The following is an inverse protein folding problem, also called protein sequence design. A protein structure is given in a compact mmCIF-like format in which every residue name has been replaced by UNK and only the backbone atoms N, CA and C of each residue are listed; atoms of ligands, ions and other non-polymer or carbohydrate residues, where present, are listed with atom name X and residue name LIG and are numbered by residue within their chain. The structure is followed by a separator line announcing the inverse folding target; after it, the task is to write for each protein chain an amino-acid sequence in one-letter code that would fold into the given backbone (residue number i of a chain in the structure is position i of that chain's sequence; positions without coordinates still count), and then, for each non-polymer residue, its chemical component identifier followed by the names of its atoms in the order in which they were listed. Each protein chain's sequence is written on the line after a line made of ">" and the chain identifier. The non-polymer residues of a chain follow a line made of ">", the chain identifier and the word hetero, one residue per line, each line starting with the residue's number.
data_IF_355254225225
#
_entry.id   IF_355254225225
#
_cell.length_a   1.000
_cell.length_b   1.000
_cell.length_c   1.000
_cell.angle_alpha   90.00
_cell.angle_beta   90.00
_cell.angle_gamma   90.00
#
_symmetry.space_group_name_H-M   'P 1'
#
loop_
_entity.id
_entity.type
_entity.pdbx_description
1 polymer ?
#
# COMPACT_ATOMS: atom_id res chain seq x y z
N UNK A 1 19.47 -2.16 -2.53
CA UNK A 1 19.65 -3.55 -1.79
C UNK A 1 17.98 -4.34 -1.12
N UNK A 2 18.02 -5.23 -1.52
CA UNK A 2 17.04 -6.00 -0.43
C UNK A 2 16.52 -5.16 1.17
N UNK A 3 15.59 -5.61 1.21
CA UNK A 3 15.16 -5.34 2.89
C UNK A 3 15.76 -6.73 3.67
N UNK A 4 16.22 -6.26 4.98
CA UNK A 4 17.07 -7.04 6.01
C UNK A 4 15.53 -7.90 6.20
N UNK A 5 15.96 -8.35 8.07
CA UNK A 5 15.20 -9.04 8.61
C UNK A 5 14.26 -8.09 9.99
N UNK A 6 13.00 -7.61 9.47
CA UNK A 6 12.88 -6.86 10.31
C UNK A 6 12.34 -7.86 11.85
N UNK A 7 12.52 -8.62 11.99
CA UNK A 7 12.40 -9.34 13.17
C UNK A 7 13.82 -8.98 14.27
N UNK A 8 14.58 -9.06 13.91
CA UNK A 8 16.32 -8.27 14.09
C UNK A 8 15.89 -6.89 14.46
N UNK A 9 14.75 -5.90 14.21
CA UNK A 9 14.88 -4.22 13.80
C UNK A 9 16.22 -4.19 12.95
N UNK A 10 16.22 -4.43 11.93
CA UNK A 10 17.29 -3.81 10.68
C UNK A 10 16.45 -4.42 9.56
N UNK A 11 15.98 -3.12 9.29
CA UNK A 11 15.25 -3.42 7.65
C UNK A 11 15.41 -3.00 7.03
N UNK A 12 16.17 -1.58 6.46
CA UNK A 12 16.68 -0.95 5.37
C UNK A 12 17.88 0.06 6.30
N UNK A 13 18.81 0.15 5.27
CA UNK A 13 20.05 1.11 5.47
C UNK A 13 20.08 1.77 5.59
N UNK A 14 19.26 2.79 4.30
CA UNK A 14 19.46 4.21 3.88
C UNK A 14 18.01 4.90 3.45
N UNK A 15 17.19 5.08 4.07
CA UNK A 15 15.88 5.51 4.05
C UNK A 15 15.74 6.82 3.65
N UNK A 16 16.47 7.73 4.33
CA UNK A 16 16.12 9.26 4.66
C UNK A 16 16.71 9.54 2.68
N UNK A 17 17.96 8.82 2.58
CA UNK A 17 18.70 9.05 0.96
C UNK A 17 17.83 8.51 -0.25
N UNK A 18 17.64 6.90 -0.09
CA UNK A 18 16.57 6.33 -0.84
C UNK A 18 15.10 7.73 -1.05
N UNK A 19 14.47 8.51 0.04
CA UNK A 19 13.61 9.03 0.28
C UNK A 19 13.89 10.36 -0.98
N UNK A 20 14.72 11.41 -0.36
CA UNK A 20 15.49 12.24 -1.04
C UNK A 20 15.50 12.49 -2.49
N UNK A 21 16.30 11.13 -2.96
CA UNK A 21 16.50 10.88 -4.40
C UNK A 21 15.06 10.73 -5.08
N UNK A 22 14.09 9.74 -4.03
CA UNK A 22 12.81 9.65 -4.88
C UNK A 22 11.68 10.84 -5.12
N UNK A 23 11.97 11.62 -3.69
CA UNK A 23 11.57 13.05 -3.78
C UNK A 23 11.86 14.22 -4.95
N UNK A 24 13.16 14.13 -5.44
CA UNK A 24 13.89 14.88 -6.22
C UNK A 24 13.73 14.58 -7.94
N UNK A 25 13.42 13.09 -8.24
CA UNK A 25 12.78 12.59 -9.20
C UNK A 25 11.08 12.86 -8.96
N UNK A 26 10.61 12.69 -7.86
CA UNK A 26 8.68 13.09 -8.34
C UNK A 26 8.77 14.72 -8.84
N UNK A 27 9.19 15.35 -7.96
CA UNK A 27 9.11 17.10 -8.54
C UNK A 27 9.48 17.33 -9.52
N UNK A 28 10.50 16.38 -10.66
CA UNK A 28 10.66 16.75 -11.66
C UNK A 28 9.45 15.86 -13.20
N UNK A 29 9.06 14.72 -11.85
CA UNK A 29 8.06 14.04 -12.72
C UNK A 29 6.80 14.58 -13.09
N UNK A 30 6.57 15.34 -11.59
CA UNK A 30 5.21 16.16 -11.71
C UNK A 30 4.89 17.49 -13.24
N UNK A 31 6.36 17.83 -13.74
CA UNK A 31 6.31 18.68 -14.80
C UNK A 31 5.79 18.35 -15.68
N UNK A 32 5.43 16.93 -16.08
CA UNK A 32 5.47 16.14 -17.45
C UNK A 32 4.16 15.17 -17.13
N UNK A 33 3.26 15.25 -16.40
CA UNK A 33 2.13 14.55 -15.53
C UNK A 33 1.30 15.17 -15.25
N UNK A 34 -0.13 14.67 -15.07
CA UNK A 34 -1.51 15.66 -14.84
C UNK A 34 -1.56 14.86 -13.46
N UNK A 35 -1.55 13.55 -13.58
CA UNK A 35 -2.00 12.67 -11.96
C UNK A 35 -0.49 11.46 -12.07
N UNK A 36 -0.25 11.10 -11.20
CA UNK A 36 0.43 9.85 -11.25
C UNK A 36 -0.94 8.94 -10.07
N UNK A 37 -0.46 7.46 -10.60
CA UNK A 37 -0.85 6.54 -10.60
C UNK A 37 0.46 5.52 -10.02
N UNK A 38 0.57 5.10 -8.28
CA UNK A 38 1.83 4.27 -8.45
C UNK A 38 1.08 3.16 -7.68
N UNK A 39 1.51 1.79 -7.85
CA UNK A 39 1.80 0.90 -6.98
C UNK A 39 3.09 0.00 -6.42
N UNK A 40 2.61 -1.00 -5.72
CA UNK A 40 3.59 -2.21 -5.20
C UNK A 40 3.71 -3.31 -5.97
N UNK A 41 4.54 -3.84 -5.03
CA UNK A 41 4.58 -5.55 -5.40
C UNK A 41 5.89 -5.94 -4.31
N UNK A 42 5.61 -5.85 -3.44
CA UNK A 42 6.45 -6.44 -2.60
C UNK A 42 5.72 -7.94 -1.45
N UNK A 43 6.67 -8.85 -2.11
CA UNK A 43 5.94 -10.06 -0.67
C UNK A 43 6.73 -9.97 0.71
N UNK A 44 5.88 -10.08 1.46
CA UNK A 44 5.70 -9.48 2.65
C UNK A 44 5.58 -8.01 3.26
N UNK A 45 4.92 -7.15 2.34
CA UNK A 45 4.58 -5.87 2.96
C UNK A 45 3.74 -5.44 3.62
N UNK A 46 2.89 -6.42 3.71
CA UNK A 46 1.90 -6.09 4.00
C UNK A 46 2.31 -6.23 6.28
N UNK A 47 3.48 -6.99 6.42
CA UNK A 47 3.75 -7.16 7.66
C UNK A 47 4.97 -6.26 7.77
N UNK A 48 5.58 -5.56 6.70
CA UNK A 48 6.54 -4.30 7.31
C UNK A 48 5.72 -2.88 7.50
N UNK A 49 4.32 -2.99 6.46
CA UNK A 49 3.39 -1.95 6.84
C UNK A 49 3.35 -1.80 8.14
N UNK A 50 2.63 -3.37 8.80
CA UNK A 50 2.29 -3.86 9.99
C UNK A 50 3.36 -2.77 11.15
N UNK A 51 4.54 -3.25 10.87
CA UNK A 51 5.63 -3.04 12.08
C UNK A 51 5.63 -1.22 11.76
N UNK A 52 5.16 -0.69 10.40
CA UNK A 52 6.06 0.92 10.71
C UNK A 52 4.36 1.74 11.42
N UNK A 53 3.51 1.26 10.73
CA UNK A 53 2.30 1.60 11.58
C UNK A 53 2.15 1.49 12.82
N UNK A 54 2.74 0.25 13.89
CA UNK A 54 2.75 0.08 15.21
C UNK A 54 4.00 0.72 15.76
N UNK A 55 5.26 1.44 15.19
CA UNK A 55 6.13 1.98 15.78
C UNK A 55 6.22 3.10 15.74
N UNK A 56 5.18 3.45 14.72
CA UNK A 56 4.37 5.38 14.64
C UNK A 56 3.29 5.18 15.44
N UNK A 57 2.97 4.43 15.91
CA UNK A 57 1.70 4.30 17.29
C UNK A 57 0.03 4.41 16.56
N UNK A 58 -0.09 3.71 15.23
CA UNK A 58 -1.18 3.35 14.68
C UNK A 58 -1.35 2.08 14.98
N UNK A 59 -2.87 2.11 15.56
CA UNK A 59 -3.55 0.71 15.64
C UNK A 59 -3.85 0.11 14.24
N UNK A 60 -2.87 -0.83 13.94
CA UNK A 60 -3.45 -1.74 12.48
C UNK A 60 -3.31 -3.86 12.72
N UNK A 61 -2.90 -3.65 14.18
CA UNK A 61 -2.72 -4.94 14.89
C UNK A 61 -3.66 -6.20 14.39
N UNK A 62 -4.70 -5.69 13.93
CA UNK A 62 -5.85 -6.29 13.71
C UNK A 62 -6.65 -5.92 12.49
N UNK A 63 -6.23 -4.92 11.61
CA UNK A 63 -6.64 -4.50 10.52
C UNK A 63 -5.79 -4.94 9.23
N UNK A 64 -4.88 -5.28 9.05
CA UNK A 64 -4.11 -5.57 8.22
C UNK A 64 -4.12 -6.75 6.85
N UNK A 65 -4.30 -6.21 6.07
CA UNK A 65 -4.48 -7.50 5.03
C UNK A 65 -3.38 -8.61 5.01
N UNK A 66 -3.88 -9.50 4.10
CA UNK A 66 -2.91 -10.38 3.53
C UNK A 66 -3.25 -10.75 2.38
N UNK A 67 -2.61 -11.37 1.84
CA UNK A 67 -2.77 -12.71 -0.15
C UNK A 67 -3.01 -13.67 0.11
N UNK A 68 -2.53 -13.93 1.20
CA UNK A 68 -3.21 -15.59 1.99
C UNK A 68 -5.25 -15.13 2.27
N UNK A 69 -5.21 -16.47 2.05
CA UNK A 69 -7.09 -16.88 2.27
C UNK A 69 -7.03 -16.59 4.08
N UNK A 70 -6.30 -17.57 4.98
CA UNK A 70 -5.86 -16.87 6.17
C UNK A 70 -4.68 -16.12 6.34
N UNK A 71 -5.15 -15.18 7.13
CA UNK A 71 -4.11 -13.96 7.73
C UNK A 71 -3.31 -14.43 8.63
N UNK A 72 -1.76 -14.40 8.53
CA UNK A 72 -1.20 -15.44 10.16
C UNK A 72 -1.11 -14.47 10.37
N UNK A 73 -1.91 -13.48 11.02
CA UNK A 73 -1.70 -11.95 12.25
C UNK A 73 -1.16 -12.18 12.97
N UNK A 74 -1.04 -13.70 14.10
CA UNK A 74 -0.44 -13.74 14.99
C UNK A 74 1.36 -14.03 14.91
N UNK A 75 1.56 -14.07 13.47
CA UNK A 75 2.83 -14.60 13.43
C UNK A 75 3.43 -13.16 12.77
N UNK A 76 2.66 -12.27 12.54
CA UNK A 76 3.24 -10.76 11.59
C UNK A 76 3.71 -9.82 12.73
N UNK A 77 2.40 -9.95 13.98
CA UNK A 77 2.31 -9.29 14.73
C UNK A 77 4.18 -9.69 16.12
N UNK A 78 4.10 -11.59 16.24
CA UNK A 78 4.90 -11.56 16.89
C UNK A 78 6.63 -10.99 16.36
N UNK A 79 6.77 -11.28 14.92
CA UNK A 79 7.68 -10.67 14.17
C UNK A 79 7.74 -9.44 14.09
N UNK A 80 6.77 -8.20 14.50
CA UNK A 80 6.84 -6.82 14.37
C UNK A 80 6.97 -6.71 15.72
N UNK A 81 6.84 -7.33 16.89
CA UNK A 81 7.06 -7.21 18.15
C UNK A 81 8.54 -7.31 18.37
N UNK A 82 8.96 -8.79 18.23
CA UNK A 82 10.32 -9.17 18.35
C UNK A 82 10.98 -8.32 17.29
N UNK A 83 10.98 -6.80 16.44
CA UNK A 83 11.78 -6.09 15.94
C UNK A 83 11.98 -4.99 16.82
N UNK A 84 11.14 -4.63 17.13
CA UNK A 84 10.78 -3.48 18.15
C UNK A 84 11.30 -3.61 19.80
N UNK A 85 11.35 -5.34 20.35
CA UNK A 85 11.96 -5.31 21.47
C UNK A 85 13.49 -5.60 20.85
N UNK A 86 14.48 -5.57 19.94
CA UNK A 86 15.63 -5.78 19.77
C UNK A 86 16.14 -4.64 19.26
N UNK A 87 15.41 -3.54 19.81
CA UNK A 87 16.00 -2.02 19.57
C UNK A 87 15.24 -1.05 20.98
N UNK A 88 14.89 -2.16 21.90
CA UNK A 88 14.20 -1.61 22.65
C UNK A 88 13.14 -0.46 22.83
N UNK A 89 12.39 -0.64 22.00
CA UNK A 89 11.01 0.19 21.59
C UNK A 89 9.76 -0.44 22.02
N UNK A 90 8.62 0.56 22.22
CA UNK A 90 7.49 0.38 22.37
C UNK A 90 6.30 0.61 21.39
N UNK A 91 5.46 0.04 21.18
CA UNK A 91 4.55 0.58 20.27
C UNK A 91 4.59 2.47 20.33
N UNK A 92 4.23 3.00 19.14
CA UNK A 92 4.39 4.11 19.13
C UNK A 92 5.60 5.04 19.44
N UNK A 93 7.48 4.83 19.66
CA UNK A 93 7.90 5.58 20.66
C UNK A 93 8.69 5.99 19.06
N UNK A 94 8.33 6.09 17.85
CA UNK A 94 9.20 6.12 16.51
C UNK A 94 7.59 6.95 15.71
N UNK A 95 6.80 7.63 16.68
CA UNK A 95 5.55 8.30 16.07
C UNK A 95 6.18 9.62 15.65
N UNK A 96 6.94 10.39 15.43
CA UNK A 96 7.56 11.42 14.61
C UNK A 96 9.06 11.34 14.02
N UNK A 97 9.26 9.87 14.11
CA UNK A 97 10.99 9.39 13.43
C UNK A 97 10.50 8.16 12.42
N UNK A 98 9.48 8.74 11.13
CA UNK A 98 8.99 8.09 10.08
C UNK A 98 10.38 7.32 9.06
N UNK A 99 11.30 7.37 9.20
CA UNK A 99 12.90 7.30 8.91
C UNK A 99 13.36 6.14 9.50
N UNK A 100 13.26 6.03 11.24
CA UNK A 100 13.83 5.12 11.58
C UNK A 100 12.69 4.24 12.24
N UNK A 101 11.57 4.38 12.01
CA UNK A 101 10.55 2.99 11.73
C UNK A 101 10.67 2.40 10.54
N UNK A 102 10.82 2.95 9.17
CA UNK A 102 11.50 2.19 7.87
C UNK A 102 12.46 1.45 8.12
N UNK A 103 13.61 2.25 8.53
CA UNK A 103 14.73 1.52 9.20
C UNK A 103 14.99 -0.07 10.12
N UNK A 104 13.94 0.40 10.82
CA UNK A 104 13.91 -1.09 11.71
C UNK A 104 12.67 -2.15 11.01
N UNK A 105 11.55 -1.34 10.72
CA UNK A 105 10.49 -2.34 10.74
C UNK A 105 9.75 -2.51 9.09
N UNK A 106 10.30 -1.43 8.06
CA UNK A 106 10.06 -1.22 7.02
C UNK A 106 10.42 -2.20 6.11
N UNK A 107 10.17 -1.44 4.71
CA UNK A 107 10.93 -2.16 3.73
C UNK A 107 11.46 -1.16 2.44
N UNK A 108 12.57 -0.98 1.86
CA UNK A 108 12.89 -0.30 0.43
C UNK A 108 12.16 0.55 -0.49
N UNK A 109 10.92 -0.29 -0.39
CA UNK A 109 10.21 0.70 -0.94
C UNK A 109 9.19 1.72 -0.43
N UNK A 110 9.32 1.19 0.56
CA UNK A 110 7.98 2.40 1.50
C UNK A 110 9.23 4.11 1.38
N UNK A 111 10.63 4.21 1.82
CA UNK A 111 11.14 5.05 1.56
C UNK A 111 10.87 6.02 0.13
N UNK A 112 11.13 5.27 -0.52
CA UNK A 112 10.90 5.37 -2.40
C UNK A 112 9.89 6.05 -2.42
N UNK A 113 8.54 5.34 -2.06
CA UNK A 113 7.25 5.38 -2.46
C UNK A 113 6.64 6.94 -1.81
N UNK A 114 7.18 6.92 -0.28
CA UNK A 114 6.85 8.45 0.23
C UNK A 114 7.62 9.55 -0.39
N UNK A 115 8.67 9.80 -1.00
CA UNK A 115 9.56 10.20 -1.25
C UNK A 115 8.67 10.97 -2.89
N UNK A 116 8.51 9.63 -3.70
CA UNK A 116 7.63 9.71 -4.85
C UNK A 116 6.72 10.43 -4.57
N UNK A 117 5.62 10.04 -3.58
CA UNK A 117 4.64 10.74 -3.79
C UNK A 117 4.79 12.31 -3.07
N UNK A 118 5.63 12.91 -1.60
CA UNK A 118 5.80 13.85 -1.67
C UNK A 118 6.19 15.24 -2.97
N UNK A 119 7.11 14.70 -3.76
CA UNK A 119 7.60 15.24 -4.93
C UNK A 119 6.55 15.58 -5.62
N UNK A 120 5.60 14.01 -5.99
CA UNK A 120 4.76 14.76 -7.17
C UNK A 120 3.44 15.50 -6.88
N UNK A 121 2.59 14.92 -5.59
CA UNK A 121 1.35 15.44 -5.20
C UNK A 121 1.51 16.87 -4.27
N UNK A 122 2.90 17.50 -4.44
CA UNK A 122 2.66 19.51 -4.20
C UNK A 122 2.10 19.90 -5.68
N UNK A 123 2.29 19.51 -6.46
CA UNK A 123 2.10 19.98 -7.48
C UNK A 123 0.29 19.12 -8.20
N UNK A 124 0.38 17.93 -8.52
CA UNK A 124 -0.89 16.97 -9.26
C UNK A 124 -0.91 15.91 -8.40
N UNK A 125 -2.46 15.48 -8.71
CA UNK A 125 -3.16 14.37 -7.66
C UNK A 125 -2.16 13.24 -7.82
N UNK A 126 -2.28 12.08 -6.89
CA UNK A 126 -1.79 10.91 -6.73
C UNK A 126 -2.56 9.81 -6.22
N UNK A 127 -2.90 9.12 -6.78
CA UNK A 127 -3.26 7.45 -6.28
C UNK A 127 -2.32 6.73 -5.86
N UNK A 128 -2.38 6.57 -4.20
CA UNK A 128 -1.98 5.57 -4.02
C UNK A 128 -2.44 4.13 -4.48
N UNK A 129 -2.14 3.40 -5.36
CA UNK A 129 -2.86 2.04 -5.71
C UNK A 129 -2.41 0.54 -4.65
N UNK A 130 -3.25 0.23 -4.12
CA UNK A 130 -2.58 -0.97 -2.97
C UNK A 130 -3.72 -0.96 -2.07
N UNK A 131 -3.30 -2.06 -1.18
CA UNK A 131 -4.35 -2.62 -0.24
C UNK A 131 -3.73 -1.34 1.06
N UNK A 132 -3.87 -2.65 1.97
CA UNK A 132 -3.31 -1.66 3.76
C UNK A 132 -2.04 -1.31 3.45
N UNK A 133 -1.05 -1.62 2.96
CA UNK A 133 0.15 -1.24 2.64
C UNK A 133 0.01 0.44 2.43
N UNK A 134 -0.60 0.74 1.65
CA UNK A 134 -1.20 2.61 1.64
C UNK A 134 -1.14 3.00 2.36
N UNK A 135 -1.87 2.91 3.90
CA UNK A 135 -1.45 3.29 5.32
C UNK A 135 -0.35 3.82 5.89
N UNK A 136 0.66 2.72 5.78
CA UNK A 136 1.98 2.59 6.12
C UNK A 136 2.75 4.24 5.70
N UNK A 137 2.11 4.04 3.84
CA UNK A 137 2.58 5.58 3.47
C UNK A 137 2.34 6.76 3.70
N UNK A 138 0.97 6.34 3.84
CA UNK A 138 -0.02 7.76 4.28
C UNK A 138 0.91 8.15 5.86
N UNK A 139 1.06 7.37 6.56
CA UNK A 139 1.42 7.59 8.02
C UNK A 139 2.64 8.22 7.82
N UNK A 140 3.56 7.58 6.78
CA UNK A 140 5.05 8.37 6.77
C UNK A 140 4.95 9.45 6.55
N UNK A 141 4.23 9.87 5.33
CA UNK A 141 3.85 11.06 4.54
C UNK A 141 3.41 12.59 5.36
N UNK A 142 2.26 11.71 6.42
CA UNK A 142 1.84 12.57 7.35
C UNK A 142 2.45 12.64 8.71
N UNK A 143 3.80 12.19 8.94
CA UNK A 143 4.54 12.83 9.81
C UNK A 143 5.42 13.86 9.25
N UNK A 144 5.94 13.23 7.50
CA UNK A 144 7.04 14.75 6.91
C UNK A 144 6.04 15.56 6.41
N UNK A 145 4.89 15.62 5.89
CA UNK A 145 4.35 16.95 5.32
C UNK A 145 2.93 16.60 5.00
N UNK A 146 2.23 16.80 5.81
CA UNK A 146 0.75 16.37 6.35
C UNK A 146 0.09 17.49 5.30
N UNK A 147 0.37 18.53 4.52
CA UNK A 147 -0.20 19.59 3.64
C UNK A 147 -0.60 18.67 1.98
N UNK A 148 0.56 17.83 1.89
CA UNK A 148 0.14 17.19 0.78
C UNK A 148 -1.40 15.89 0.69
N UNK A 149 -1.16 15.54 1.69
CA UNK A 149 -2.33 14.35 1.54
C UNK A 149 -3.71 15.21 0.87
N UNK A 150 -3.71 16.40 1.22
CA UNK A 150 -5.09 16.35 0.35
C UNK A 150 -5.04 16.18 -1.31
N UNK A 151 -3.69 16.08 -1.60
CA UNK A 151 -3.62 16.05 -3.31
C UNK A 151 -3.33 14.21 -3.33
N UNK A 152 -4.03 13.20 -2.58
CA UNK A 152 -3.55 11.92 -2.15
C UNK A 152 -4.97 11.42 -1.99
N UNK A 153 -5.45 10.02 -2.86
CA UNK A 153 -6.01 8.93 -2.59
C UNK A 153 -5.71 7.60 -2.61
N UNK A 154 -6.20 6.90 -2.07
CA UNK A 154 -5.93 5.18 -2.68
C UNK A 154 -7.00 4.73 -3.26
N UNK A 155 -6.87 4.16 -4.05
CA UNK A 155 -6.95 3.07 -5.46
C UNK A 155 -6.89 1.39 -4.76
N UNK A 156 -8.34 1.09 -4.74
CA UNK A 156 -7.97 -0.23 -3.90
C UNK A 156 -8.61 -1.48 -4.99
N UNK A 157 -8.99 -2.51 -4.46
CA UNK A 157 -10.11 -3.28 -5.02
C UNK A 157 -11.47 -3.47 -4.14
N UNK A 158 -12.45 -3.67 -4.55
CA UNK A 158 -13.86 -4.26 -3.80
C UNK A 158 -13.41 -5.30 -2.69
N UNK A 159 -12.41 -6.76 -3.00
CA UNK A 159 -11.87 -7.50 -1.93
C UNK A 159 -11.53 -6.96 -0.72
N UNK A 160 -10.30 -6.12 -0.84
CA UNK A 160 -10.10 -5.37 0.28
C UNK A 160 -10.90 -4.63 1.13
N UNK A 161 -11.79 -4.12 0.46
CA UNK A 161 -13.15 -3.12 1.26
C UNK A 161 -14.08 -3.92 1.69
N UNK A 162 -14.27 -5.47 1.41
CA UNK A 162 -15.30 -6.16 1.69
C UNK A 162 -14.41 -7.13 2.59
N UNK A 163 -13.14 -7.89 3.01
CA UNK A 163 -12.92 -8.41 3.67
C UNK A 163 -12.98 -7.41 5.18
N UNK A 164 -13.68 -8.88 5.93
CA UNK A 164 -13.93 -8.73 7.45
C UNK A 164 -12.97 -8.63 8.17
N UNK A 165 -11.57 -9.44 7.98
CA UNK A 165 -10.89 -9.43 8.67
C UNK A 165 -9.22 -8.48 8.62
N UNK A 166 -9.75 -7.24 7.63
CA UNK A 166 -9.36 -6.34 7.53
C UNK A 166 -10.16 -4.81 7.88
N UNK A 167 -9.13 -3.46 8.27
CA UNK A 167 -10.07 -2.32 8.37
C UNK A 167 -9.04 -1.03 7.79
N UNK A 168 -9.02 -1.13 6.26
CA UNK A 168 -8.35 -0.29 5.99
C UNK A 168 -8.95 1.04 6.59
N UNK A 169 -10.16 1.47 6.34
CA UNK A 169 -10.54 2.52 6.25
C UNK A 169 -10.49 3.45 7.76
N UNK A 170 -10.69 2.24 8.92
CA UNK A 170 -10.11 2.81 10.06
C UNK A 170 -9.00 3.37 10.76
N UNK A 171 -7.89 2.49 9.77
CA UNK A 171 -6.65 2.74 9.93
C UNK A 171 -6.30 3.85 9.09
N UNK A 172 -7.07 4.71 7.84
CA UNK A 172 -7.07 5.75 7.35
C UNK A 172 -7.21 6.42 7.77
N UNK A 173 -8.57 6.63 9.20
CA UNK A 173 -9.22 7.64 9.91
C UNK A 173 -8.42 7.82 10.63
N UNK A 174 -7.60 7.03 11.18
CA UNK A 174 -6.80 7.11 12.18
C UNK A 174 -5.44 8.67 11.83
N UNK A 175 -5.10 8.24 10.58
CA UNK A 175 -4.35 8.96 10.12
C UNK A 175 -4.68 10.82 10.12
N UNK A 176 -5.81 10.58 8.99
CA UNK A 176 -6.79 11.66 8.26
C UNK A 176 -7.62 11.16 7.41
N UNK A 177 -8.80 11.50 8.21
CA UNK A 177 -10.41 10.94 8.23
C UNK A 177 -10.90 11.36 6.50
N UNK A 178 -10.11 12.86 5.79
CA UNK A 178 -10.81 13.40 4.55
C UNK A 178 -9.99 12.26 3.20
N UNK A 179 -9.08 11.48 3.68
CA UNK A 179 -8.37 10.87 2.59
C UNK A 179 -9.44 10.09 1.70
N UNK A 180 -9.74 10.44 0.42
CA UNK A 180 -10.86 9.32 -0.41
C UNK A 180 -9.90 7.79 -0.54
N UNK A 181 -11.08 6.68 -0.36
CA UNK A 181 -10.86 5.59 -0.77
C UNK A 181 -11.85 4.99 -1.86
N UNK A 182 -11.21 5.03 -3.04
CA UNK A 182 -11.74 4.39 -4.15
C UNK A 182 -11.00 2.77 -4.11
N UNK A 183 -12.44 2.19 -4.51
CA UNK A 183 -12.26 0.35 -4.77
C UNK A 183 -12.60 0.54 -6.32
N UNK A 184 -12.03 -0.64 -7.31
CA UNK A 184 -12.21 -1.04 -8.06
C UNK A 184 -13.41 -2.36 -7.92
N UNK A 185 -14.39 -1.80 -8.51
CA UNK A 185 -15.50 -3.38 -8.24
C UNK A 185 -15.49 -4.54 -9.44
N UNK A 186 -14.06 -5.08 -8.94
CA UNK A 186 -13.82 -6.75 -9.49
C UNK A 186 -14.74 -7.64 -9.27
N UNK A 187 -14.83 -8.75 -9.76
CA UNK A 187 -15.36 -9.69 -9.44
C UNK A 187 -15.14 -11.02 -10.66
N UNK A 188 -14.46 -11.50 -10.22
CA UNK A 188 -13.98 -12.96 -10.99
C UNK A 188 -14.81 -14.20 -10.53
N UNK A 189 -16.28 -14.30 -9.80
CA UNK A 189 -17.29 -15.01 -9.26
C UNK A 189 -17.35 -15.92 -10.87
N UNK A 190 -17.78 -15.30 -11.67
CA UNK A 190 -18.89 -15.71 -13.33
C UNK A 190 -17.59 -16.31 -13.90
N UNK A 191 -15.46 -16.18 -13.86
CA UNK A 191 -14.89 -16.22 -14.56
C UNK A 191 -14.81 -17.73 -15.06
N UNK A 192 -13.83 -18.01 -15.94
CA UNK A 192 -14.22 -19.67 -16.36
C UNK A 192 -13.29 -20.31 -15.78
N UNK A 193 -11.71 -19.84 -14.92
CA UNK A 193 -10.89 -20.63 -14.68
C UNK A 193 -10.51 -20.78 -12.99
N UNK A 194 -10.37 -21.77 -12.46
CA UNK A 194 -10.40 -21.60 -10.98
C UNK A 194 -9.25 -20.77 -10.17
N UNK A 195 -8.40 -20.33 -11.22
CA UNK A 195 -7.03 -19.77 -10.88
C UNK A 195 -7.57 -18.34 -10.24
N UNK A 196 -8.72 -17.89 -11.48
CA UNK A 196 -9.10 -16.11 -10.68
C UNK A 196 -10.18 -16.18 -10.28
N UNK A 197 -10.92 -17.76 -10.04
CA UNK A 197 -12.16 -17.55 -9.37
C UNK A 197 -11.81 -17.64 -7.55
N UNK A 198 -10.63 -17.68 -7.43
CA UNK A 198 -9.67 -18.19 -5.87
C UNK A 198 -10.09 -16.26 -5.84
N UNK A 199 -9.26 -15.78 -6.08
CA UNK A 199 -10.06 -13.89 -5.26
C UNK A 199 -10.82 -13.81 -4.93
N UNK A 200 -12.07 -14.41 -5.44
CA UNK A 200 -13.16 -14.46 -4.14
C UNK A 200 -13.73 -15.14 -3.22
N UNK A 201 -11.99 -16.24 -2.90
CA UNK A 201 -11.80 -16.83 -1.78
C UNK A 201 -11.01 -15.71 -0.64
N UNK A 202 -10.34 -14.72 -0.89
CA UNK A 202 -9.75 -14.04 -0.49
C UNK A 202 -8.35 -14.32 -0.96
N UNK A 203 -7.68 -14.75 -1.49
CA UNK A 203 -6.57 -15.42 -2.23
C UNK A 203 -6.55 -13.91 -3.22
N UNK A 204 -5.07 -13.49 -2.85
CA UNK A 204 -4.34 -12.61 -3.73
C UNK A 204 -4.73 -11.04 -3.22
N UNK A 205 -6.16 -10.93 -3.51
CA UNK A 205 -6.81 -9.32 -3.41
C UNK A 205 -6.73 -8.03 -3.79
N UNK A 206 -5.07 -8.23 -3.78
CA UNK A 206 -4.55 -6.70 -4.11
C UNK A 206 -2.80 -7.10 -4.65
N UNK A 207 -2.41 -6.12 -5.24
CA UNK A 207 -0.92 -6.19 -5.81
C UNK A 207 -0.63 -5.52 -6.73
N UNK A 208 0.25 -4.98 -7.27
CA UNK A 208 1.20 -4.40 -8.26
C UNK A 208 0.31 -3.31 -8.56
N UNK A 209 -0.54 -2.83 -7.83
CA UNK A 209 -1.26 -1.54 -8.14
C UNK A 209 -2.71 -1.86 -9.17
N UNK A 210 -2.97 -3.17 -8.92
CA UNK A 210 -4.28 -3.55 -10.09
C UNK A 210 -5.47 -2.59 -9.50
N UNK A 211 -6.32 -2.34 -8.65
CA UNK A 211 -7.27 -1.87 -8.01
C UNK A 211 -6.96 -0.37 -8.50
N UNK A 212 -6.05 0.28 -8.09
CA UNK A 212 -5.64 2.22 -8.39
C UNK A 212 -5.56 1.38 -10.53
N UNK A 213 -5.12 0.70 -10.65
CA UNK A 213 -4.66 1.18 -12.71
C UNK A 213 -5.97 0.61 -12.94
N UNK A 214 -7.31 -0.30 -12.26
CA UNK A 214 -8.55 -0.25 -12.82
C UNK A 214 -9.18 0.65 -13.16
N UNK A 215 -9.50 1.41 -11.68
CA UNK A 215 -9.64 2.85 -11.17
C UNK A 215 -9.19 3.67 -12.29
N UNK A 216 -8.06 3.94 -12.26
CA UNK A 216 -7.26 5.02 -13.66
C UNK A 216 -7.70 4.70 -15.06
N UNK A 217 -7.81 3.34 -15.93
CA UNK A 217 -8.40 3.27 -17.18
C UNK A 217 -9.80 3.45 -17.04
N UNK A 218 -10.65 3.44 -16.44
CA UNK A 218 -12.17 3.80 -16.58
C UNK A 218 -12.20 5.00 -16.34
N UNK A 219 -11.65 5.82 -15.84
CA UNK A 219 -11.72 7.32 -15.36
C UNK A 219 -10.91 7.96 -16.48
N UNK A 220 -9.69 7.58 -16.75
CA UNK A 220 -9.10 8.17 -17.96
C UNK A 220 -9.84 7.94 -19.35
N UNK A 221 -10.35 7.33 -19.62
CA UNK A 221 -11.61 6.84 -20.53
C UNK A 221 -12.88 7.19 -20.59
N UNK A 222 -13.66 8.04 -19.59
CA UNK A 222 -14.78 8.51 -19.46
C UNK A 222 -15.55 7.42 -19.14
N UNK A 223 -15.11 6.38 -18.53
CA UNK A 223 -15.52 4.99 -18.69
C UNK A 223 -16.07 4.31 -19.44
N UNK A 224 -15.81 4.88 -21.05
CA UNK A 224 -15.96 3.55 -22.14
C UNK A 224 -15.08 2.98 -22.10
N UNK A 225 -13.75 2.34 -21.47
CA UNK A 225 -13.16 1.49 -21.02
C UNK A 225 -13.98 0.95 -19.72
N UNK A 226 -15.37 0.07 -19.02
CA UNK A 226 -15.54 -0.58 -18.21
C UNK A 226 -14.68 -1.46 -17.66
N UNK A 227 -15.24 -1.83 -16.33
CA UNK A 227 -15.04 -3.24 -15.69
C UNK A 227 -15.04 -4.43 -16.30
N UNK A 228 -16.28 -4.43 -17.21
CA UNK A 228 -16.25 -5.79 -17.98
C UNK A 228 -15.52 -5.73 -18.80
N UNK A 229 -14.66 -4.92 -20.11
CA UNK A 229 -13.90 -4.83 -20.40
C UNK A 229 -12.18 -5.37 -19.83
N UNK A 230 -12.09 -4.42 -18.55
CA UNK A 230 -11.53 -5.34 -18.04
C UNK A 230 -11.30 -6.61 -17.54
N UNK A 231 -12.57 -7.13 -17.13
CA UNK A 231 -12.73 -8.38 -16.36
C UNK A 231 -12.54 -9.45 -18.12
N UNK A 232 -12.94 -8.94 -19.66
CA UNK A 232 -12.45 -10.24 -20.11
C UNK A 232 -10.89 -9.95 -20.76
N UNK A 233 -10.36 -8.77 -20.81
CA UNK A 233 -8.79 -8.57 -21.08
C UNK A 233 -7.99 -9.77 -19.87
N UNK A 234 -8.55 -9.51 -18.64
CA UNK A 234 -7.91 -10.63 -17.89
C UNK A 234 -7.74 -12.16 -18.25
N UNK A 235 -9.14 -12.56 -18.56
CA UNK A 235 -9.87 -13.87 -18.73
C UNK A 235 -8.59 -14.35 -20.01
N UNK A 236 -8.91 -13.35 -21.46
CA UNK A 236 -7.98 -13.53 -22.29
C UNK A 236 -6.53 -13.50 -22.31
N UNK A 237 -5.92 -13.11 -21.12
CA UNK A 237 -4.08 -13.05 -20.84
C UNK A 237 -4.04 -14.69 -20.10
N UNK A 238 -5.38 -14.60 -19.04
CA UNK A 238 -4.85 -15.75 -18.39
C UNK A 238 -4.92 -17.02 -19.45
N UNK A 239 -6.15 -17.25 -20.58
CA UNK A 239 -5.93 -18.29 -21.25
C UNK A 239 -4.65 -18.27 -22.24
N UNK A 240 -3.99 -17.20 -22.65
CA UNK A 240 -2.58 -16.99 -22.77
C UNK A 240 -1.80 -17.96 -21.81
N UNK A 241 -1.56 -18.24 -20.92
CA UNK A 241 -0.47 -18.49 -19.83
C UNK A 241 -0.75 -19.90 -19.31
N UNK A 242 -1.98 -20.48 -19.19
CA UNK A 242 -1.95 -21.96 -19.35
C UNK A 242 -2.39 -22.90 -20.59
#
# INVERSE_FOLDING_TARGET
>A
KPGGDISNGQAVDSSVNAYENARIFGENLAKTIDYLVIGESIAGGTTTALGVLTAMGIDAMDKISSSLPVNPIDLKIKIVNSGLQNKNLQKGDLRDKPFKAIEFLGDPMQPVFAGLVVGVAKRVPVVLAGGTQMTAILAIINSIDPTILDNVAIGTTSWIISDENTDLKGIVDQINPNIPILAANLNFSEMKHNGLKAYEQGIVKEGVGAGGSAIACMLSTDCKITINHIHRKIEENYEKII
#
